data_IF_472386244990
#
_entry.id   IF_472386244990
#
_cell.length_a   1.000
_cell.length_b   1.000
_cell.length_c   1.000
_cell.angle_alpha   90.00
_cell.angle_beta   90.00
_cell.angle_gamma   90.00
#
_symmetry.space_group_name_H-M   'P 1'
#
loop_
_entity.id
_entity.type
_entity.pdbx_description
1 polymer ?
#
# COMPACT_ATOMS: atom_id res chain seq x y z
N UNK A 1 -9.08 -2.76 -22.22
CA UNK A 1 -9.63 -1.99 -21.35
C UNK A 1 -8.67 -2.28 -19.83
N UNK A 2 -8.21 -1.91 -19.79
CA UNK A 2 -7.07 -2.23 -17.78
C UNK A 2 -8.91 -2.05 -17.21
N UNK A 3 -9.19 -3.26 -16.24
CA UNK A 3 -9.88 -3.57 -15.84
C UNK A 3 -9.89 -3.35 -14.10
N UNK A 4 -10.14 -1.86 -13.90
CA UNK A 4 -10.42 -1.42 -12.77
C UNK A 4 -10.79 -2.05 -11.65
N UNK A 5 -11.66 -2.65 -11.71
CA UNK A 5 -12.60 -3.11 -11.11
C UNK A 5 -11.65 -4.32 -10.11
N UNK A 6 -10.35 -5.27 -10.51
CA UNK A 6 -9.67 -5.81 -10.30
C UNK A 6 -8.71 -4.62 -9.27
N UNK A 7 -8.19 -3.44 -10.01
CA UNK A 7 -7.45 -3.00 -8.91
C UNK A 7 -8.14 -2.75 -7.84
N UNK A 8 -9.81 -2.14 -8.16
CA UNK A 8 -10.09 -1.78 -6.71
C UNK A 8 -10.39 -2.84 -5.76
N UNK A 9 -10.65 -4.45 -6.39
CA UNK A 9 -10.58 -5.31 -5.38
C UNK A 9 -9.04 -5.96 -5.38
N UNK A 10 -7.97 -5.30 -5.85
CA UNK A 10 -6.71 -5.45 -5.06
C UNK A 10 -6.43 -4.45 -3.54
N UNK A 11 -7.52 -2.99 -4.02
CA UNK A 11 -7.15 -2.10 -2.82
C UNK A 11 -7.43 -2.44 -1.78
N UNK A 12 -8.82 -2.89 -2.03
CA UNK A 12 -9.85 -3.48 -0.74
C UNK A 12 -9.07 -4.82 -0.02
N UNK A 13 -8.30 -6.04 -0.29
CA UNK A 13 -7.71 -6.63 0.30
C UNK A 13 -6.56 -6.33 0.58
N UNK A 14 -5.89 -4.87 -0.25
CA UNK A 14 -4.89 -4.02 0.76
C UNK A 14 -5.22 -3.82 1.94
N UNK A 15 -6.56 -2.69 2.32
CA UNK A 15 -7.51 -2.12 3.51
C UNK A 15 -7.55 -3.18 4.41
N UNK A 16 -7.93 -4.29 4.17
CA UNK A 16 -8.92 -5.45 4.73
C UNK A 16 -7.39 -5.46 5.73
N UNK A 17 -6.16 -6.06 5.15
CA UNK A 17 -4.89 -6.52 5.60
C UNK A 17 -4.62 -5.27 6.86
N UNK A 18 -4.86 -4.22 6.21
CA UNK A 18 -4.47 -3.14 7.00
C UNK A 18 -4.97 -3.31 8.26
N UNK A 19 -6.11 -3.05 8.08
CA UNK A 19 -7.26 -3.21 9.59
C UNK A 19 -7.27 -4.20 10.56
N UNK A 20 -7.36 -5.20 9.69
CA UNK A 20 -6.82 -6.00 10.57
C UNK A 20 -5.59 -5.89 11.51
N UNK A 21 -4.37 -5.17 10.86
CA UNK A 21 -3.39 -5.23 12.26
C UNK A 21 -3.49 -3.73 13.01
N UNK A 22 -4.25 -3.21 12.09
CA UNK A 22 -4.79 -1.70 13.28
C UNK A 22 -5.64 -2.06 14.36
N UNK A 23 -6.14 -3.56 14.11
CA UNK A 23 -6.81 -3.73 15.30
C UNK A 23 -6.91 -3.78 16.97
N UNK A 24 -5.04 -4.13 17.20
CA UNK A 24 -4.13 -3.84 18.55
C UNK A 24 -4.26 -3.04 18.23
N UNK A 25 -4.89 -2.25 19.18
CA UNK A 25 -4.85 -0.67 19.70
C UNK A 25 -4.03 -0.51 20.78
N UNK A 26 -3.51 -1.70 21.47
CA UNK A 26 -2.53 -1.59 23.13
C UNK A 26 -1.41 -2.35 23.07
N UNK A 27 -0.22 -1.98 23.85
CA UNK A 27 1.37 -2.31 23.67
C UNK A 27 0.79 -4.27 23.89
N UNK A 28 -0.07 -4.04 24.80
CA UNK A 28 -0.20 -5.50 25.33
C UNK A 28 -0.85 -6.50 24.54
N UNK A 29 -1.73 -5.94 23.44
CA UNK A 29 -2.80 -6.78 22.76
C UNK A 29 -1.69 -7.04 21.29
N UNK A 30 -0.72 -5.77 21.03
CA UNK A 30 0.61 -5.82 20.09
C UNK A 30 1.30 -7.11 20.36
N UNK A 31 2.08 -6.98 21.46
CA UNK A 31 2.99 -7.94 21.98
C UNK A 31 2.62 -9.68 21.85
N UNK A 32 1.05 -9.85 22.53
CA UNK A 32 0.05 -10.96 22.92
C UNK A 32 -0.10 -11.16 21.29
N UNK A 33 0.06 -10.70 19.77
CA UNK A 33 -0.65 -11.04 18.74
C UNK A 33 0.85 -10.77 17.52
N UNK A 34 2.10 -10.66 18.23
CA UNK A 34 3.12 -9.76 17.08
C UNK A 34 3.51 -10.97 16.13
N UNK A 35 3.49 -12.16 16.19
CA UNK A 35 3.60 -13.48 15.35
C UNK A 35 2.68 -13.07 14.35
N UNK A 36 1.42 -13.22 15.00
CA UNK A 36 0.40 -13.15 13.97
C UNK A 36 0.75 -11.68 12.59
N UNK A 37 0.80 -10.75 13.77
CA UNK A 37 0.92 -9.28 13.11
C UNK A 37 2.65 -9.58 11.65
N UNK A 38 3.21 -9.90 11.96
CA UNK A 38 4.40 -10.56 11.25
C UNK A 38 3.87 -10.89 9.95
N UNK A 39 3.32 -12.23 10.39
CA UNK A 39 2.49 -12.68 8.99
C UNK A 39 1.27 -11.92 7.99
N UNK A 40 0.48 -11.12 8.92
CA UNK A 40 -0.19 -9.89 8.26
C UNK A 40 0.50 -9.01 7.34
N UNK A 41 1.89 -8.69 8.31
CA UNK A 41 2.53 -7.48 7.51
C UNK A 41 3.71 -8.43 6.21
N UNK A 42 3.50 -9.85 6.21
CA UNK A 42 4.29 -10.67 4.78
C UNK A 42 3.05 -10.58 3.92
N UNK A 43 1.93 -10.62 4.37
CA UNK A 43 0.66 -11.18 3.65
C UNK A 43 0.31 -9.92 2.58
N UNK A 44 0.23 -8.44 3.52
CA UNK A 44 0.42 -7.26 2.89
C UNK A 44 1.30 -7.15 1.77
N UNK A 45 2.69 -7.04 2.20
CA UNK A 45 3.70 -6.85 1.46
C UNK A 45 3.88 -7.36 -0.27
N UNK A 46 2.79 -9.12 0.17
CA UNK A 46 2.79 -10.08 -1.33
C UNK A 46 1.69 -9.51 -1.97
N UNK A 47 0.32 -8.18 -1.30
CA UNK A 47 -1.05 -7.78 -2.07
C UNK A 47 0.11 -6.43 -2.56
N UNK A 48 0.46 -5.55 -1.80
CA UNK A 48 1.22 -4.37 -2.16
C UNK A 48 1.98 -4.78 -3.98
N UNK A 49 2.72 -5.74 -3.39
CA UNK A 49 4.08 -5.97 -4.98
C UNK A 49 2.79 -6.27 -5.92
N UNK A 50 2.09 -7.19 -6.14
CA UNK A 50 1.17 -7.53 -7.30
C UNK A 50 0.09 -6.28 -7.59
N UNK A 51 -0.39 -5.67 -6.63
CA UNK A 51 -1.00 -4.19 -6.87
C UNK A 51 -0.12 -3.61 -7.69
N UNK A 52 1.43 -3.39 -7.37
CA UNK A 52 2.57 -2.41 -8.08
C UNK A 52 2.34 -2.76 -9.57
N UNK A 53 2.74 -4.24 -9.18
CA UNK A 53 3.10 -4.75 -10.77
C UNK A 53 2.04 -4.83 -11.92
N UNK A 54 0.65 -4.90 -11.44
CA UNK A 54 -0.38 -4.47 -12.13
C UNK A 54 -0.34 -3.24 -12.56
N UNK A 55 -0.17 -1.96 -11.94
CA UNK A 55 -0.27 -0.97 -12.67
C UNK A 55 0.95 -0.35 -13.56
N UNK A 56 1.60 -0.46 -13.05
CA UNK A 56 3.37 -1.03 -14.19
C UNK A 56 3.05 -1.36 -15.36
N UNK A 57 2.76 -2.60 -15.37
CA UNK A 57 2.44 -2.88 -16.24
C UNK A 57 0.90 -2.24 -17.53
N UNK A 58 -0.11 -1.39 -16.79
CA UNK A 58 -0.88 -1.72 -17.21
C UNK A 58 -1.68 -0.33 -16.99
N UNK A 59 -1.34 -0.14 -15.78
CA UNK A 59 -2.00 1.48 -15.80
C UNK A 59 -1.06 2.83 -16.27
N UNK A 60 0.15 2.61 -15.72
CA UNK A 60 0.66 3.65 -15.88
C UNK A 60 1.66 3.93 -17.63
N UNK A 61 1.59 2.53 -18.46
CA UNK A 61 1.60 2.75 -20.01
C UNK A 61 0.53 3.26 -20.78
N UNK A 62 -0.74 2.96 -20.48
CA UNK A 62 -1.70 3.33 -21.02
C UNK A 62 -2.03 4.69 -21.09
N UNK A 63 -1.75 5.58 -19.43
CA UNK A 63 -1.95 6.95 -19.26
C UNK A 63 -0.82 7.84 -19.95
N UNK A 64 0.82 7.10 -19.67
CA UNK A 64 1.57 7.56 -20.73
C UNK A 64 1.76 8.04 -22.13
N UNK A 65 0.83 7.08 -22.62
CA UNK A 65 0.12 6.85 -24.40
C UNK A 65 -0.18 7.84 -24.35
N UNK A 66 -1.83 8.86 -23.35
CA UNK A 66 -2.36 9.08 -23.69
C UNK A 66 -2.54 10.73 -24.45
N UNK A 67 -3.40 11.21 -25.36
CA UNK A 67 -2.77 12.42 -26.25
C UNK A 67 -2.90 13.60 -25.21
N UNK A 68 -3.66 13.99 -24.38
CA UNK A 68 -3.49 14.75 -22.77
C UNK A 68 -1.92 14.99 -22.85
N UNK A 69 -1.32 15.89 -22.73
CA UNK A 69 -0.34 16.14 -21.89
C UNK A 69 -0.30 16.34 -20.12
N UNK A 70 -1.16 16.58 -19.63
CA UNK A 70 -1.71 16.67 -18.37
C UNK A 70 -2.28 14.86 -17.63
N UNK A 71 -2.53 14.18 -18.58
CA UNK A 71 -3.16 12.55 -18.05
C UNK A 71 -1.32 12.47 -17.89
N UNK A 72 -0.50 12.97 -19.39
CA UNK A 72 1.07 12.26 -18.74
C UNK A 72 1.47 12.96 -17.64
N UNK A 73 1.19 13.64 -17.19
CA UNK A 73 1.83 13.91 -15.85
C UNK A 73 1.63 13.61 -15.22
N UNK A 74 0.38 13.73 -14.79
CA UNK A 74 -0.47 12.77 -13.86
C UNK A 74 -0.03 11.29 -13.41
N UNK A 75 0.02 10.94 -14.72
CA UNK A 75 0.22 9.25 -14.56
C UNK A 75 2.30 8.88 -14.04
N UNK A 76 2.80 10.50 -14.74
CA UNK A 76 4.27 10.04 -14.13
C UNK A 76 4.15 10.55 -12.66
N UNK A 77 3.30 11.94 -11.98
CA UNK A 77 3.49 11.79 -10.61
C UNK A 77 3.34 10.51 -9.69
N UNK A 78 2.18 9.89 -10.54
CA UNK A 78 1.88 8.47 -9.32
C UNK A 78 2.85 8.12 -9.45
N UNK A 79 3.06 7.45 -10.68
CA UNK A 79 4.76 6.37 -10.28
C UNK A 79 5.52 6.53 -9.56
N UNK A 80 5.89 7.69 -9.41
CA UNK A 80 7.11 8.55 -9.00
C UNK A 80 6.50 8.26 -7.28
N UNK A 81 5.70 9.18 -6.97
CA UNK A 81 4.77 8.91 -5.37
C UNK A 81 4.70 7.38 -5.00
N UNK A 82 4.70 6.18 -5.96
CA UNK A 82 4.52 5.25 -5.60
C UNK A 82 5.90 4.35 -5.30
N UNK A 83 6.74 4.65 -6.17
CA UNK A 83 8.23 4.30 -5.87
C UNK A 83 8.70 4.85 -4.43
N UNK A 84 8.46 5.58 -4.36
CA UNK A 84 8.70 6.69 -2.75
C UNK A 84 8.11 5.73 -1.98
N UNK A 85 6.69 5.64 -1.72
CA UNK A 85 5.85 4.87 -0.90
C UNK A 85 6.38 3.53 -0.27
N UNK A 86 7.33 2.50 -1.62
CA UNK A 86 7.60 1.12 -1.86
C UNK A 86 8.62 1.08 -1.11
N UNK A 87 9.65 2.10 -1.28
CA UNK A 87 10.84 2.24 -0.33
C UNK A 87 10.76 2.32 1.08
N UNK A 88 9.66 3.33 1.21
CA UNK A 88 9.10 3.77 3.07
C UNK A 88 8.90 2.26 3.54
N UNK A 89 7.92 1.73 2.81
CA UNK A 89 7.13 0.02 3.03
C UNK A 89 8.51 -0.87 3.23
N UNK A 90 8.81 -0.82 2.47
CA UNK A 90 10.43 -2.15 1.89
C UNK A 90 11.14 -2.03 3.50
N UNK A 91 11.34 -0.83 3.99
CA UNK A 91 12.15 -0.37 5.10
C UNK A 91 11.25 -0.60 6.24
N UNK A 92 10.01 -0.63 6.44
CA UNK A 92 9.62 -0.67 7.40
C UNK A 92 8.83 -2.17 7.49
N UNK A 93 8.75 -3.09 6.49
CA UNK A 93 8.40 -3.89 6.60
C UNK A 93 10.03 -5.12 6.61
N UNK A 94 11.24 -4.68 6.55
CA UNK A 94 12.48 -5.41 6.66
C UNK A 94 12.29 -4.94 8.64
N UNK A 95 12.43 -3.78 8.89
CA UNK A 95 12.60 -3.50 10.20
C UNK A 95 11.50 -4.55 11.20
N UNK A 96 10.24 -4.98 10.48
CA UNK A 96 9.75 -5.82 11.88
C UNK A 96 9.25 -6.88 11.25
N UNK A 97 10.07 -7.60 10.51
CA UNK A 97 10.39 -8.83 9.81
C UNK A 97 10.16 -10.27 10.84
N UNK A 98 9.98 -10.12 12.00
CA UNK A 98 10.07 -11.43 13.38
C UNK A 98 9.38 -10.37 14.38
N UNK A 99 8.61 -11.53 15.21
CA UNK A 99 7.59 -11.03 16.40
C UNK A 99 8.92 -10.84 17.14
N UNK A 100 9.88 -10.93 17.49
CA UNK A 100 11.10 -9.95 18.22
C UNK A 100 11.27 -8.91 18.14
N UNK A 101 11.51 -8.20 17.14
CA UNK A 101 11.68 -6.78 16.57
C UNK A 101 10.44 -5.71 17.24
N UNK A 102 8.79 -6.46 16.86
CA UNK A 102 7.67 -5.96 17.41
C UNK A 102 7.33 -5.64 18.70
N UNK A 103 8.22 -7.16 19.38
CA UNK A 103 8.34 -7.05 20.85
C UNK A 103 9.33 -5.90 21.60
N UNK A 104 10.45 -5.65 20.86
CA UNK A 104 11.24 -4.97 21.18
C UNK A 104 11.13 -3.79 21.35
N UNK A 105 9.56 -2.65 20.80
CA UNK A 105 9.49 -1.82 20.80
C UNK A 105 7.68 -1.59 20.64
N UNK A 106 7.01 -2.29 21.26
CA UNK A 106 5.53 -2.25 20.81
C UNK A 106 4.99 -0.76 20.68
N UNK A 107 4.97 0.01 21.22
CA UNK A 107 4.96 1.74 20.69
C UNK A 107 5.52 2.25 20.01
N UNK A 108 7.02 2.03 19.09
CA UNK A 108 7.35 2.06 18.07
C UNK A 108 6.73 1.87 16.90
N UNK A 109 6.24 0.36 17.29
CA UNK A 109 5.90 -0.28 16.19
C UNK A 109 4.16 0.45 15.74
N UNK A 110 3.49 0.52 16.83
CA UNK A 110 2.62 1.32 16.56
C UNK A 110 2.13 2.37 15.71
N UNK A 111 3.29 2.95 16.14
CA UNK A 111 3.18 4.48 15.85
C UNK A 111 3.23 4.57 14.02
N UNK A 112 4.87 3.75 13.51
CA UNK A 112 5.22 3.95 12.51
C UNK A 112 4.48 3.04 11.35
N UNK A 113 3.56 2.00 12.36
CA UNK A 113 2.45 1.23 11.50
C UNK A 113 1.17 2.12 11.08
N UNK A 114 0.88 3.04 12.30
CA UNK A 114 -0.50 3.92 12.00
C UNK A 114 -0.04 5.11 10.83
N UNK A 115 1.58 5.58 10.94
CA UNK A 115 2.15 6.58 9.76
C UNK A 115 2.04 5.95 8.06
N UNK A 116 2.77 4.94 8.32
CA UNK A 116 2.71 4.14 6.88
C UNK A 116 1.37 3.80 6.70
N UNK A 117 0.57 2.84 7.40
CA UNK A 117 -0.84 2.65 6.34
C UNK A 117 -1.52 3.81 6.20
N UNK A 118 -1.62 5.05 7.22
CA UNK A 118 -1.88 6.14 6.70
C UNK A 118 -1.53 6.52 5.16
N UNK A 119 -0.37 6.52 4.90
CA UNK A 119 0.52 6.82 3.66
C UNK A 119 -0.42 5.98 2.40
N UNK A 120 -0.92 4.59 2.77
CA UNK A 120 -1.15 3.47 1.45
C UNK A 120 -2.44 3.73 1.78
N UNK A 121 -3.37 4.17 2.79
CA UNK A 121 -4.86 4.37 2.52
C UNK A 121 -4.87 5.50 1.56
N UNK A 122 -4.22 6.49 1.81
CA UNK A 122 -4.51 7.75 0.78
C UNK A 122 -3.95 7.70 -0.16
N UNK A 123 -2.82 6.94 -0.43
CA UNK A 123 -2.78 6.90 -2.14
C UNK A 123 -3.65 5.73 -2.65
N UNK A 124 -4.03 5.05 -1.98
CA UNK A 124 -5.76 3.89 -2.59
C UNK A 124 -6.88 5.21 -2.58
N UNK A 125 -6.68 5.89 -1.82
CA UNK A 125 -7.61 6.46 -2.43
C UNK A 125 -7.62 7.85 -3.39
N UNK A 126 -6.26 8.57 -3.39
CA UNK A 126 -5.73 8.89 -5.11
C UNK A 126 -6.07 8.43 -5.95
N UNK A 127 -5.57 7.38 -5.86
CA UNK A 127 -5.72 6.43 -7.47
C UNK A 127 -7.04 6.17 -7.82
N UNK A 128 -8.40 5.52 -6.88
CA UNK A 128 -9.44 5.48 -7.05
C UNK A 128 -9.89 7.07 -7.49
N UNK A 129 -9.66 7.88 -7.17
CA UNK A 129 -10.32 9.23 -7.07
C UNK A 129 -9.96 10.08 -8.05
N UNK A 130 -8.88 9.54 -8.34
CA UNK A 130 -7.63 10.66 -9.61
C UNK A 130 -7.38 10.23 -10.68
N UNK A 131 -6.43 8.89 -10.34
CA UNK A 131 -5.88 8.19 -11.10
C UNK A 131 -6.49 7.47 -12.10
N UNK A 132 -7.23 6.56 -11.63
CA UNK A 132 -8.13 5.27 -12.94
C UNK A 132 -9.12 5.90 -13.12
N UNK A 133 -10.29 7.21 -13.09
CA UNK A 133 -11.13 7.73 -13.86
C UNK A 133 -10.07 8.40 -15.46
N UNK A 134 -9.08 8.30 -15.04
CA UNK A 134 -8.41 8.75 -16.12
C UNK A 134 -7.92 7.22 -17.53
N UNK A 135 -8.23 6.56 -16.84
CA UNK A 135 -8.20 5.32 -18.22
C UNK A 135 -9.11 4.94 -18.95
N UNK A 136 -10.45 6.01 -18.85
CA UNK A 136 -11.93 5.73 -19.54
C UNK A 136 -12.41 7.55 -20.00
N UNK A 137 -11.07 8.40 -19.71
CA UNK A 137 -11.10 9.54 -20.52
C UNK A 137 -10.52 9.80 -21.98
#
# INVERSE_FOLDING_TARGET
>A
MTDTKNLIRQHNDILDIAAQILTYKTNQQISDNAFNITLLIGQLAGKLKVHMTTEDKFVYPALTLHPDAKVQSVSRMFSDEMGDLAKVFESYKTKYLSSRQILNDPNLFSNETKAIFSAITKRIEKENTQLYPLLSS
#
